data_IF_722167560132
#
_entry.id   IF_722167560132
#
_cell.length_a   1.000
_cell.length_b   1.000
_cell.length_c   1.000
_cell.angle_alpha   90.00
_cell.angle_beta   90.00
_cell.angle_gamma   90.00
#
_symmetry.space_group_name_H-M   'P 1'
#
loop_
_entity.id
_entity.type
_entity.pdbx_description
1 polymer ?
#
# COMPACT_ATOMS: atom_id res chain seq x y z
N UNK A 1 -3.80 -5.46 -3.16
CA UNK A 1 -4.08 -4.45 -2.86
C UNK A 1 -4.03 -3.37 -4.64
N UNK A 2 -3.14 -3.35 -5.25
CA UNK A 2 -2.45 -2.48 -6.00
C UNK A 2 -3.26 -2.78 -7.40
N UNK A 3 -4.18 -3.82 -7.54
CA UNK A 3 -4.80 -4.24 -8.45
C UNK A 3 -6.48 -3.76 -8.21
N UNK A 4 -6.68 -4.13 -7.33
CA UNK A 4 -8.36 -3.66 -6.72
C UNK A 4 -8.15 -1.89 -7.21
N UNK A 5 -7.29 -1.41 -6.73
CA UNK A 5 -7.07 0.55 -6.73
C UNK A 5 -6.87 0.60 -8.01
N UNK A 6 -6.19 -0.07 -9.27
CA UNK A 6 -6.54 0.42 -10.56
C UNK A 6 -7.81 -0.06 -11.28
N UNK A 7 -8.29 -1.06 -10.86
CA UNK A 7 -10.04 -1.21 -11.10
C UNK A 7 -11.07 -0.78 -10.45
N UNK A 8 -10.06 0.79 -9.62
CA UNK A 8 -11.66 1.48 -8.50
C UNK A 8 -11.93 0.52 -7.78
N UNK A 9 -11.79 -0.77 -7.08
CA UNK A 9 -12.08 -1.32 -5.94
C UNK A 9 -11.81 -0.96 -5.24
N UNK A 10 -12.11 -0.08 -4.45
CA UNK A 10 -11.25 0.55 -3.05
C UNK A 10 -11.68 -0.45 -1.81
N UNK A 11 -12.67 -0.86 -2.03
CA UNK A 11 -13.09 -1.67 -0.42
C UNK A 11 -12.38 -2.98 -1.01
N UNK A 12 -12.13 -3.98 -1.75
CA UNK A 12 -11.15 -4.80 -2.05
C UNK A 12 -9.72 -4.39 -1.45
N UNK A 13 -9.63 -3.49 -1.90
CA UNK A 13 -7.73 -2.52 -1.71
C UNK A 13 -7.83 -2.85 -0.17
N UNK A 14 -8.90 -2.21 0.40
CA UNK A 14 -8.75 -2.00 2.10
C UNK A 14 -8.94 -3.21 2.74
N UNK A 15 -9.06 -4.44 2.11
CA UNK A 15 -8.98 -6.01 3.09
C UNK A 15 -7.60 -5.71 3.29
N UNK A 16 -6.45 -5.25 2.60
CA UNK A 16 -5.26 -5.27 2.59
C UNK A 16 -4.68 -4.92 3.82
N UNK A 17 -5.52 -3.66 4.57
CA UNK A 17 -5.16 -3.06 5.46
C UNK A 17 -5.83 -3.39 6.62
N UNK A 18 -4.55 -3.18 8.07
CA UNK A 18 -4.92 -3.30 9.80
C UNK A 18 -6.06 -2.53 9.21
N UNK A 19 -6.99 -2.79 10.54
CA UNK A 19 -8.30 -2.16 10.62
C UNK A 19 -8.64 -0.86 10.53
N UNK A 20 -7.52 -0.53 11.84
CA UNK A 20 -7.63 0.56 12.46
C UNK A 20 -7.26 2.08 11.20
N UNK A 21 -6.38 1.34 10.10
CA UNK A 21 -5.92 1.83 9.04
C UNK A 21 -7.09 2.82 7.67
N UNK A 22 -8.24 1.42 8.21
CA UNK A 22 -9.28 1.70 6.85
C UNK A 22 -9.87 2.67 6.75
N UNK A 23 -11.13 3.22 7.38
CA UNK A 23 -11.45 5.02 7.31
C UNK A 23 -10.38 5.87 6.73
N UNK A 24 -9.00 5.62 7.51
CA UNK A 24 -8.62 6.74 6.74
C UNK A 24 -7.78 7.14 4.96
N UNK A 25 -7.53 5.43 5.03
CA UNK A 25 -7.63 4.98 3.40
C UNK A 25 -8.26 4.96 2.47
N UNK A 26 -9.88 4.70 3.12
CA UNK A 26 -10.91 4.93 2.63
C UNK A 26 -11.56 6.40 2.12
N UNK A 27 -11.15 7.44 3.06
CA UNK A 27 -11.09 9.09 2.83
C UNK A 27 -10.07 9.16 2.00
N UNK A 28 -8.96 8.89 1.90
CA UNK A 28 -8.02 9.01 0.60
C UNK A 28 -8.27 8.65 -0.57
N UNK A 29 -8.70 7.31 -0.71
CA UNK A 29 -8.98 6.83 -2.10
C UNK A 29 -10.54 7.52 -2.76
N UNK A 30 -11.15 7.81 -1.50
CA UNK A 30 -12.47 8.44 -2.45
C UNK A 30 -12.08 9.80 -2.61
N UNK A 31 -10.95 10.34 -2.56
CA UNK A 31 -10.73 12.00 -2.75
C UNK A 31 -9.75 11.69 -4.23
N UNK A 32 -9.41 10.91 -4.81
CA UNK A 32 -8.70 10.59 -5.76
C UNK A 32 -9.66 10.62 -6.84
N UNK A 33 -9.02 10.93 -7.80
CA UNK A 33 -9.68 10.07 -9.25
C UNK A 33 -9.25 8.90 -9.81
N UNK A 34 -9.97 8.21 -10.49
CA UNK A 34 -9.19 6.79 -11.08
C UNK A 34 -7.87 7.08 -11.68
N UNK A 35 -7.58 8.25 -12.36
CA UNK A 35 -6.12 8.77 -13.12
C UNK A 35 -4.91 8.82 -12.05
N UNK A 36 -5.41 9.66 -11.31
CA UNK A 36 -4.66 9.99 -9.85
C UNK A 36 -3.99 8.44 -9.62
N UNK A 37 -5.26 7.68 -8.72
CA UNK A 37 -4.83 6.47 -8.87
C UNK A 37 -4.26 5.43 -9.40
N UNK A 38 -3.98 5.75 -11.19
CA UNK A 38 -3.67 4.62 -12.06
C UNK A 38 -2.04 5.56 -11.87
N UNK A 39 -1.57 6.93 -11.81
CA UNK A 39 -0.57 7.54 -11.89
C UNK A 39 0.53 7.19 -10.79
N UNK A 40 -0.24 7.13 -9.36
CA UNK A 40 0.38 7.01 -8.60
C UNK A 40 0.48 5.16 -8.03
N UNK A 41 -0.31 4.09 -8.53
CA UNK A 41 -0.41 2.88 -8.08
C UNK A 41 0.76 2.30 -9.68
N UNK A 42 0.39 2.38 -10.50
CA UNK A 42 1.02 2.07 -11.43
C UNK A 42 2.41 2.05 -11.78
N UNK A 43 3.48 3.08 -11.45
CA UNK A 43 4.43 3.38 -11.64
C UNK A 43 4.89 2.48 -10.06
N UNK A 44 4.57 2.16 -9.40
CA UNK A 44 5.07 0.88 -8.27
C UNK A 44 5.31 -0.53 -8.75
N UNK A 45 6.47 -0.62 -9.00
CA UNK A 45 7.76 -1.75 -9.71
C UNK A 45 7.45 -2.68 -8.60
N UNK A 46 8.09 -2.41 -7.40
CA UNK A 46 8.25 -3.65 -6.61
C UNK A 46 7.93 -3.10 -5.03
N UNK A 47 8.14 -4.48 -4.39
CA UNK A 47 8.05 -4.18 -2.92
C UNK A 47 9.19 -4.75 -1.91
N UNK A 48 10.52 -3.74 -1.95
CA UNK A 48 11.53 -4.40 -1.65
C UNK A 48 11.83 -4.46 0.32
N UNK A 49 12.10 -5.37 0.86
CA UNK A 49 12.23 -5.73 2.20
C UNK A 49 13.21 -5.31 2.87
N UNK A 50 13.35 -4.21 3.84
CA UNK A 50 14.33 -3.99 4.75
C UNK A 50 14.95 -4.77 5.80
N UNK A 51 13.98 -5.10 6.09
CA UNK A 51 13.85 -6.27 7.78
C UNK A 51 12.26 -6.45 7.89
N UNK A 52 12.48 -7.71 8.43
CA UNK A 52 11.09 -8.43 9.52
C UNK A 52 11.68 -9.09 10.86
N UNK A 53 10.95 -8.74 12.22
CA UNK A 53 11.06 -9.00 13.31
C UNK A 53 9.59 -9.13 13.63
N UNK A 54 10.00 -10.97 13.62
CA UNK A 54 8.57 -11.47 13.98
C UNK A 54 6.83 -11.20 13.33
N UNK A 55 6.66 -10.28 14.12
CA UNK A 55 5.06 -9.52 12.91
C UNK A 55 5.26 -8.07 12.47
N UNK A 56 6.35 -7.61 12.40
CA UNK A 56 6.55 -6.33 11.82
C UNK A 56 7.70 -6.56 10.14
N UNK A 57 6.97 -6.55 9.01
CA UNK A 57 8.68 -5.86 8.41
C UNK A 57 8.15 -4.44 7.51
N UNK A 58 9.29 -4.00 7.58
CA UNK A 58 9.58 -2.77 6.81
C UNK A 58 10.02 -2.75 5.47
N UNK A 59 9.32 -2.32 4.63
CA UNK A 59 9.09 -2.72 3.27
C UNK A 59 9.57 -0.52 2.69
N UNK A 60 9.94 -1.03 1.46
CA UNK A 60 10.03 0.06 0.42
C UNK A 60 9.15 -0.25 -0.79
N UNK A 61 8.27 0.82 -1.30
CA UNK A 61 7.26 0.68 -2.41
C UNK A 61 8.15 1.23 -3.22
N UNK A 62 9.35 0.71 -4.32
CA UNK A 62 9.94 1.18 -5.37
C UNK A 62 9.23 1.85 -6.19
N UNK A 63 9.11 3.18 -6.68
CA UNK A 63 8.91 4.14 -7.61
C UNK A 63 9.53 4.40 -8.92
N UNK A 64 9.44 4.55 -9.83
CA UNK A 64 9.91 5.07 -11.14
C UNK A 64 9.10 6.51 -11.36
N UNK A 65 10.38 7.44 -11.08
CA UNK A 65 9.46 9.20 -11.27
C UNK A 65 10.19 10.13 -12.07
N UNK A 66 9.63 11.03 -12.01
CA UNK A 66 10.92 11.87 -12.92
C UNK A 66 11.72 12.62 -11.86
N UNK A 67 13.34 11.85 -11.97
CA UNK A 67 14.17 12.50 -10.96
C UNK A 67 15.03 11.35 -10.46
N UNK A 68 14.35 10.06 -11.06
CA UNK A 68 14.77 8.75 -10.68
C UNK A 68 14.00 8.05 -9.98
N UNK A 69 14.69 6.95 -9.09
CA UNK A 69 13.67 5.60 -8.83
C UNK A 69 13.43 6.10 -7.37
N UNK A 70 12.66 5.92 -6.59
CA UNK A 70 12.94 6.77 -5.15
C UNK A 70 12.27 5.05 -3.92
N UNK A 71 12.34 4.87 -3.14
CA UNK A 71 11.68 4.13 -2.04
C UNK A 71 11.06 4.77 -1.36
N UNK A 72 9.60 4.33 -0.97
CA UNK A 72 8.47 5.16 -0.12
C UNK A 72 8.52 4.06 1.21
N UNK A 73 8.61 4.47 2.28
CA UNK A 73 8.90 3.27 3.46
C UNK A 73 6.97 3.14 3.43
N UNK A 74 6.95 1.27 3.55
CA UNK A 74 5.64 1.23 4.34
C UNK A 74 5.64 -0.46 4.71
N UNK A 75 4.77 -0.19 5.56
CA UNK A 75 5.25 -1.01 7.41
C UNK A 75 3.75 -2.07 6.94
N UNK A 76 4.62 -3.45 7.35
CA UNK A 76 3.32 -4.35 7.25
C UNK A 76 3.64 -4.68 8.56
N UNK A 77 2.01 -5.42 9.07
CA UNK A 77 2.07 -6.11 10.36
C UNK A 77 1.46 -7.50 10.27
N UNK A 78 1.93 -8.71 10.93
CA UNK A 78 1.58 -10.19 10.55
C UNK A 78 0.07 -10.17 11.53
N UNK A 79 -0.75 -10.09 11.21
CA UNK A 79 -2.07 -10.39 12.12
C UNK A 79 -2.01 -11.74 12.71
N UNK A 80 -3.08 -12.12 13.83
CA UNK A 80 -2.91 -13.47 14.90
C UNK A 80 -3.10 -14.71 13.28
N UNK A 81 -3.71 -14.53 12.30
CA UNK A 81 -4.17 -15.73 11.23
C UNK A 81 -2.71 -15.76 10.47
N UNK A 82 -1.31 -14.57 10.79
CA UNK A 82 -0.29 -14.90 10.46
C UNK A 82 -0.60 -14.51 9.01
N UNK A 83 -1.44 -13.03 8.65
CA UNK A 83 -1.50 -12.43 6.93
C UNK A 83 -0.81 -11.26 7.48
N UNK A 84 -0.20 -10.95 6.47
CA UNK A 84 0.50 -9.58 6.61
C UNK A 84 -0.21 -8.37 5.89
N UNK A 85 -0.48 -7.40 6.96
CA UNK A 85 -1.37 -6.25 6.45
C UNK A 85 -1.05 -5.15 6.38
N UNK A 86 -0.75 -3.76 5.84
CA UNK A 86 -0.11 -2.75 5.46
C UNK A 86 -0.10 -2.08 6.79
N UNK A 87 0.56 -1.19 7.35
CA UNK A 87 0.15 -0.81 8.46
C UNK A 87 0.04 1.01 7.72
N UNK A 88 -0.57 1.62 7.68
CA UNK A 88 -1.20 3.10 7.54
C UNK A 88 -0.99 4.25 8.61
N UNK A 89 -0.24 4.81 8.74
CA UNK A 89 0.26 6.28 9.65
C UNK A 89 -1.10 7.69 9.55
#
# INVERSE_FOLDING_TARGET
>A
MKTALLAGDAETALTYFVEDSKDRYREKFTQLSDDQINSIFSNIIEFEIYSVNDSIAQCGAIRVESGGTFSYPVTFVKDENGIWNMMGY
#
